data_IF_628284375584
#
_entry.id   IF_628284375584
#
_cell.length_a   1.000
_cell.length_b   1.000
_cell.length_c   1.000
_cell.angle_alpha   90.00
_cell.angle_beta   90.00
_cell.angle_gamma   90.00
#
_symmetry.space_group_name_H-M   'P 1'
#
loop_
_entity.id
_entity.type
_entity.pdbx_description
1 polymer ?
#
# COMPACT_ATOMS: atom_id res chain seq x y z
N UNK A 1 21.75 9.04 -1.81
CA UNK A 1 20.99 7.24 -1.66
C UNK A 1 20.13 7.26 -2.98
N UNK A 2 20.21 5.76 -3.26
CA UNK A 2 19.41 5.60 -4.34
C UNK A 2 17.97 4.97 -3.73
N UNK A 3 17.05 5.75 -4.18
CA UNK A 3 15.55 4.93 -3.26
C UNK A 3 15.35 4.01 -5.01
N UNK A 4 14.74 3.17 -4.34
CA UNK A 4 13.93 2.08 -5.53
C UNK A 4 12.59 2.32 -5.12
N UNK A 5 11.89 2.34 -6.36
CA UNK A 5 10.38 1.97 -6.52
C UNK A 5 10.13 0.85 -6.65
N UNK A 6 8.76 0.94 -6.25
CA UNK A 6 7.71 -0.32 -7.02
C UNK A 6 6.64 0.36 -7.28
N UNK A 7 6.31 0.22 -8.08
CA UNK A 7 4.69 -0.14 -8.96
C UNK A 7 3.78 -0.64 -8.47
N UNK A 8 3.00 0.63 -7.81
CA UNK A 8 1.51 0.29 -7.12
C UNK A 8 0.60 -0.61 -8.24
N UNK A 9 0.86 -0.14 -9.45
CA UNK A 9 -0.27 -1.74 -9.83
C UNK A 9 0.63 -2.93 -10.55
N UNK A 10 1.85 -3.04 -10.41
CA UNK A 10 2.76 -4.13 -11.07
C UNK A 10 2.97 -4.66 -9.21
N UNK A 11 2.96 -3.99 -8.03
CA UNK A 11 2.53 -4.92 -6.87
C UNK A 11 1.06 -5.41 -6.99
N UNK A 12 -0.22 -4.71 -7.30
CA UNK A 12 -1.06 -5.20 -6.84
C UNK A 12 -1.66 -6.88 -8.23
N UNK A 13 -0.87 -6.72 -9.26
CA UNK A 13 -0.70 -7.48 -10.13
C UNK A 13 0.07 -8.76 -9.70
N UNK A 14 1.20 -8.33 -9.39
CA UNK A 14 2.12 -9.74 -8.52
C UNK A 14 1.29 -9.86 -7.12
N UNK A 15 0.58 -9.57 -6.31
CA UNK A 15 -0.12 -10.16 -5.50
C UNK A 15 -1.29 -11.02 -5.81
N UNK A 16 -2.06 -11.02 -6.80
CA UNK A 16 -2.77 -11.69 -7.46
C UNK A 16 -2.65 -13.58 -7.50
N UNK A 17 -1.47 -13.60 -7.86
CA UNK A 17 -0.83 -15.20 -7.86
C UNK A 17 0.38 -15.09 -6.97
N UNK A 18 0.76 -16.71 -6.54
CA UNK A 18 1.80 -16.99 -5.47
C UNK A 18 3.02 -16.78 -6.39
N UNK A 19 3.03 -17.50 -7.33
CA UNK A 19 4.32 -17.38 -8.27
C UNK A 19 4.67 -16.30 -9.23
N UNK A 20 3.83 -15.50 -9.46
CA UNK A 20 3.98 -14.03 -9.82
C UNK A 20 4.73 -12.85 -8.67
N UNK A 21 4.20 -13.15 -7.41
CA UNK A 21 4.97 -12.56 -6.08
C UNK A 21 5.86 -13.45 -6.32
N UNK A 22 6.16 -14.08 -6.49
CA UNK A 22 7.31 -15.10 -6.03
C UNK A 22 8.79 -14.20 -7.33
N UNK A 23 8.40 -14.10 -8.39
CA UNK A 23 9.24 -13.92 -9.39
C UNK A 23 9.25 -12.36 -9.10
N UNK A 24 8.43 -11.24 -8.67
CA UNK A 24 8.10 -10.17 -8.75
C UNK A 24 9.59 -9.44 -7.29
N UNK A 25 9.56 -10.44 -6.31
CA UNK A 25 9.89 -10.47 -5.00
C UNK A 25 11.41 -10.61 -5.67
N UNK A 26 11.89 -11.62 -6.50
CA UNK A 26 13.36 -11.81 -6.67
C UNK A 26 13.70 -10.92 -7.62
N UNK A 27 13.16 -10.13 -8.60
CA UNK A 27 13.67 -9.27 -9.27
C UNK A 27 13.85 -7.96 -8.46
N UNK A 28 12.86 -8.02 -7.33
CA UNK A 28 13.14 -6.97 -6.18
C UNK A 28 14.80 -7.19 -5.52
N UNK A 29 14.47 -8.16 -4.92
CA UNK A 29 16.04 -8.66 -4.47
C UNK A 29 17.02 -8.09 -5.23
N UNK A 30 16.96 -8.68 -6.55
CA UNK A 30 18.43 -7.89 -7.62
C UNK A 30 18.55 -6.42 -7.93
N UNK A 31 16.96 -5.51 -7.54
CA UNK A 31 17.42 -4.21 -7.40
C UNK A 31 17.95 -3.93 -6.26
N UNK A 32 17.71 -4.28 -4.88
CA UNK A 32 18.09 -4.20 -3.36
C UNK A 32 19.53 -4.56 -3.56
N UNK A 33 20.17 -5.78 -4.07
CA UNK A 33 21.89 -6.22 -3.64
C UNK A 33 22.26 -5.36 -4.96
N UNK A 34 21.45 -4.83 -6.07
CA UNK A 34 22.62 -4.11 -7.58
C UNK A 34 22.53 -3.38 -7.82
N UNK A 35 23.23 -1.93 -7.90
CA UNK A 35 22.86 -0.66 -7.94
C UNK A 35 22.69 -0.55 -9.88
N UNK A 36 22.89 -1.38 -10.06
CA UNK A 36 22.81 -1.51 -11.63
C UNK A 36 21.25 -1.93 -12.23
N UNK A 37 20.91 -2.88 -10.60
CA UNK A 37 19.85 -3.70 -11.23
C UNK A 37 19.86 -5.27 -11.76
N UNK A 38 21.07 -5.58 -11.68
CA UNK A 38 21.88 -6.44 -12.94
C UNK A 38 22.83 -7.55 -12.09
N UNK A 39 22.90 -8.56 -12.13
CA UNK A 39 23.78 -9.72 -11.45
C UNK A 39 24.12 -10.32 -12.63
N UNK A 40 25.84 -10.25 -12.87
CA UNK A 40 26.85 -10.63 -13.77
C UNK A 40 26.95 -12.10 -13.08
N UNK A 41 27.09 -13.27 -13.81
CA UNK A 41 27.43 -14.40 -13.48
C UNK A 41 28.18 -15.28 -14.55
N UNK A 42 29.44 -16.11 -14.45
CA UNK A 42 29.59 -16.56 -14.60
C UNK A 42 29.09 -18.93 -15.12
N UNK A 43 28.28 -18.88 -13.93
CA UNK A 43 27.51 -20.06 -13.27
C UNK A 43 26.09 -19.57 -12.48
N UNK A 44 25.45 -20.65 -12.55
CA UNK A 44 24.02 -20.26 -12.23
C UNK A 44 24.29 -21.00 -10.68
N UNK A 45 25.37 -21.43 -10.16
CA UNK A 45 25.84 -21.60 -8.99
C UNK A 45 25.96 -20.50 -8.18
N UNK A 46 26.85 -20.02 -8.95
CA UNK A 46 27.73 -18.29 -8.64
C UNK A 46 26.62 -17.33 -8.19
N UNK A 47 25.70 -17.51 -8.99
CA UNK A 47 24.22 -16.38 -8.95
C UNK A 47 23.78 -16.88 -8.04
N UNK A 48 23.27 -17.64 -7.61
CA UNK A 48 22.42 -18.90 -6.44
C UNK A 48 23.25 -18.18 -5.32
N UNK A 49 24.15 -18.40 -4.95
CA UNK A 49 25.05 -17.62 -4.00
C UNK A 49 25.25 -16.39 -3.47
N UNK A 50 25.48 -15.70 -4.84
CA UNK A 50 25.06 -14.04 -4.38
C UNK A 50 23.63 -13.91 -4.34
N UNK A 51 23.17 -14.41 -4.18
CA UNK A 51 21.44 -14.41 -3.92
C UNK A 51 20.79 -15.02 -3.27
N UNK A 52 21.73 -15.94 -1.91
CA UNK A 52 21.65 -16.41 -1.11
C UNK A 52 20.44 -17.49 -1.23
N UNK A 53 20.19 -18.44 -2.54
CA UNK A 53 19.18 -18.97 -2.95
C UNK A 53 20.62 -20.55 -2.68
N UNK A 54 19.62 -21.47 -2.89
CA UNK A 54 20.48 -22.89 -3.21
C UNK A 54 19.73 -22.95 -5.22
N UNK A 55 20.75 -23.57 -5.66
CA UNK A 55 20.74 -23.72 -7.26
C UNK A 55 19.25 -24.21 -7.28
N UNK A 56 18.42 -24.83 -6.92
CA UNK A 56 17.13 -25.59 -7.38
C UNK A 56 16.13 -24.06 -7.60
N UNK A 57 16.26 -23.62 -6.18
CA UNK A 57 15.51 -22.37 -5.99
C UNK A 57 15.49 -21.29 -7.27
N UNK A 58 16.84 -21.08 -6.92
CA UNK A 58 17.63 -19.94 -7.71
C UNK A 58 16.80 -20.30 -9.20
N UNK A 59 17.18 -21.05 -9.57
CA UNK A 59 16.85 -21.23 -11.07
C UNK A 59 14.92 -21.78 -11.35
N UNK A 60 14.33 -22.23 -10.36
CA UNK A 60 12.89 -22.21 -10.32
C UNK A 60 12.26 -20.58 -10.00
N UNK A 61 12.93 -19.75 -9.12
CA UNK A 61 12.52 -18.34 -9.40
C UNK A 61 13.13 -16.97 -10.44
N UNK A 62 13.96 -17.62 -10.87
CA UNK A 62 14.94 -17.45 -12.54
C UNK A 62 13.46 -17.34 -13.43
N UNK A 63 13.59 -18.87 -13.70
CA UNK A 63 12.21 -18.98 -14.70
C UNK A 63 10.99 -18.23 -14.53
N UNK A 64 10.77 -18.27 -13.32
CA UNK A 64 9.50 -17.62 -12.84
C UNK A 64 9.67 -15.97 -13.33
N UNK A 65 10.38 -15.67 -12.79
CA UNK A 65 10.76 -13.87 -13.21
C UNK A 65 11.19 -13.69 -14.64
N UNK A 66 11.50 -14.42 -15.42
CA UNK A 66 11.56 -14.37 -16.93
C UNK A 66 10.19 -14.67 -17.92
N UNK A 67 9.29 -16.04 -17.02
CA UNK A 67 7.86 -15.83 -17.52
C UNK A 67 6.75 -14.84 -17.51
N UNK A 68 7.49 -14.38 -16.39
CA UNK A 68 6.56 -13.24 -15.81
C UNK A 68 6.86 -11.31 -16.65
N UNK A 69 8.18 -11.67 -17.29
CA UNK A 69 8.87 -10.81 -17.51
C UNK A 69 9.31 -9.16 -16.59
N UNK A 70 9.54 -9.63 -15.71
CA UNK A 70 10.34 -9.20 -14.28
C UNK A 70 11.86 -9.15 -14.62
N UNK A 71 12.36 -9.85 -15.20
CA UNK A 71 13.66 -10.45 -15.81
C UNK A 71 13.75 -10.86 -16.91
N UNK A 72 14.80 -10.76 -17.54
CA UNK A 72 15.64 -11.01 -19.13
C UNK A 72 17.47 -11.43 -18.67
N UNK A 73 17.93 -12.71 -19.27
CA UNK A 73 19.21 -12.66 -19.50
C UNK A 73 19.64 -12.21 -20.77
N UNK A 74 20.87 -11.64 -20.45
CA UNK A 74 21.69 -11.14 -21.80
C UNK A 74 22.89 -11.89 -21.57
N UNK A 75 23.52 -12.13 -22.82
CA UNK A 75 24.80 -12.80 -22.99
C UNK A 75 25.60 -11.90 -23.36
N UNK A 76 26.73 -11.59 -22.93
CA UNK A 76 27.87 -10.19 -23.41
C UNK A 76 28.55 -11.38 -24.68
N UNK A 77 29.17 -10.78 -25.45
CA UNK A 77 30.44 -10.94 -26.66
C UNK A 77 31.37 -12.11 -26.21
N UNK A 78 31.80 -12.15 -24.19
CA UNK A 78 32.90 -12.87 -23.72
C UNK A 78 31.82 -14.50 -23.01
N UNK A 79 30.60 -14.71 -23.44
CA UNK A 79 29.89 -15.60 -22.88
C UNK A 79 29.34 -15.38 -21.04
N UNK A 80 29.54 -13.93 -20.93
CA UNK A 80 29.43 -14.23 -19.21
C UNK A 80 27.93 -13.92 -19.64
N UNK A 81 27.08 -14.10 -18.89
CA UNK A 81 25.71 -14.21 -18.45
C UNK A 81 25.20 -13.13 -17.42
N UNK A 82 24.67 -12.57 -17.82
CA UNK A 82 23.98 -11.35 -16.39
C UNK A 82 22.39 -11.37 -16.99
N UNK A 83 22.10 -11.27 -15.44
CA UNK A 83 20.52 -11.07 -14.59
C UNK A 83 19.77 -9.94 -15.18
N UNK A 84 19.14 -9.32 -15.92
CA UNK A 84 18.54 -7.44 -15.68
C UNK A 84 17.55 -7.48 -14.82
N UNK A 85 17.06 -7.20 -13.92
CA UNK A 85 15.84 -6.73 -13.07
C UNK A 85 15.35 -5.72 -14.23
N UNK A 86 14.08 -5.82 -14.68
CA UNK A 86 13.42 -4.96 -15.34
C UNK A 86 13.12 -4.25 -14.91
N UNK A 87 12.18 -3.03 -15.57
CA UNK A 87 11.46 -1.98 -14.80
C UNK A 87 10.15 -2.54 -13.88
N UNK A 88 10.09 -2.12 -12.32
CA UNK A 88 8.92 -2.92 -12.01
C UNK A 88 8.37 -1.52 -11.43
N UNK A 89 8.21 -0.23 -12.03
CA UNK A 89 7.55 1.05 -11.75
C UNK A 89 6.46 1.41 -12.92
N UNK A 90 5.29 1.62 -12.02
CA UNK A 90 4.50 2.28 -12.93
C UNK A 90 4.64 3.79 -13.58
N UNK A 91 3.93 4.36 -14.58
CA UNK A 91 3.81 5.27 -15.16
C UNK A 91 2.95 6.76 -13.61
N UNK A 92 2.41 5.95 -13.03
CA UNK A 92 1.49 7.41 -12.37
C UNK A 92 2.00 6.91 -11.01
N UNK A 93 1.53 6.05 -9.70
CA UNK A 93 2.27 5.75 -8.86
C UNK A 93 2.94 4.72 -8.33
N UNK A 94 4.11 5.07 -7.42
CA UNK A 94 5.21 4.17 -6.80
C UNK A 94 5.99 4.05 -5.75
N UNK A 95 5.77 3.21 -4.80
CA UNK A 95 6.25 3.46 -3.26
C UNK A 95 7.41 3.34 -3.48
N UNK A 96 8.48 4.40 -2.84
CA UNK A 96 9.60 4.61 -2.64
C UNK A 96 9.97 3.77 -1.28
N UNK A 97 11.27 3.27 -1.73
CA UNK A 97 12.14 2.66 -0.53
C UNK A 97 13.58 2.77 -0.35
N UNK A 98 14.28 3.13 0.83
CA UNK A 98 15.50 3.04 0.45
C UNK A 98 16.37 1.46 0.59
N UNK A 99 17.74 1.61 -0.28
CA UNK A 99 18.04 0.22 -0.28
C UNK A 99 18.46 -0.24 1.23
N UNK A 100 18.72 0.76 2.23
CA UNK A 100 19.49 -0.05 3.44
C UNK A 100 18.32 -0.23 4.66
N UNK A 101 17.22 0.10 4.12
CA UNK A 101 15.87 0.30 4.93
C UNK A 101 15.56 -1.43 4.97
N UNK A 102 15.69 -2.03 4.44
CA UNK A 102 15.22 -3.42 5.02
C UNK A 102 16.56 -4.25 5.32
N UNK A 103 16.92 -4.27 6.72
CA UNK A 103 17.66 -5.13 7.28
C UNK A 103 17.70 -6.79 6.66
N UNK A 104 16.32 -7.06 6.42
CA UNK A 104 17.25 -8.53 5.74
C UNK A 104 15.93 -8.33 4.28
N UNK A 105 16.78 -9.23 3.35
CA UNK A 105 16.29 -9.62 1.92
C UNK A 105 15.79 -10.80 1.66
N UNK A 106 15.22 -11.34 3.17
CA UNK A 106 14.79 -12.50 2.68
C UNK A 106 13.03 -12.28 1.64
N UNK A 107 12.63 -13.56 1.18
CA UNK A 107 11.73 -13.47 0.52
C UNK A 107 10.43 -12.86 1.18
N UNK A 108 10.06 -13.92 2.46
CA UNK A 108 9.30 -13.27 2.93
C UNK A 108 9.33 -11.32 3.73
N UNK A 109 10.36 -11.42 3.80
CA UNK A 109 10.71 -9.74 3.84
C UNK A 109 10.09 -8.74 2.37
N UNK A 110 10.29 -9.24 1.41
CA UNK A 110 10.20 -8.68 0.33
C UNK A 110 8.89 -8.78 -0.17
N UNK A 111 7.88 -9.47 0.20
CA UNK A 111 6.77 -10.19 -0.19
C UNK A 111 5.76 -9.12 1.01
N UNK A 112 6.20 -9.33 2.06
CA UNK A 112 5.80 -8.00 2.75
C UNK A 112 5.47 -6.55 2.43
N UNK A 113 6.64 -6.20 1.81
CA UNK A 113 7.31 -5.07 1.59
C UNK A 113 6.22 -4.29 0.21
N UNK A 114 5.95 -5.82 -0.34
CA UNK A 114 5.06 -5.26 -1.92
C UNK A 114 3.76 -5.05 -1.03
N UNK A 115 2.99 -5.79 -0.09
CA UNK A 115 2.04 -5.51 0.64
C UNK A 115 2.23 -4.39 1.24
N UNK A 116 3.23 -3.79 2.04
CA UNK A 116 3.22 -2.59 2.60
C UNK A 116 3.05 -1.65 1.16
N UNK A 117 3.36 -1.39 -0.05
CA UNK A 117 3.37 -1.03 -0.76
C UNK A 117 1.67 -0.22 -1.14
N UNK A 118 0.78 -1.53 -1.82
CA UNK A 118 -0.18 -1.51 -1.93
C UNK A 118 -1.25 -0.80 -0.45
N UNK A 119 -0.71 -1.08 0.34
CA UNK A 119 -1.55 -0.57 1.77
C UNK A 119 -1.37 0.82 1.88
N UNK A 120 -0.31 1.11 1.81
CA UNK A 120 0.61 2.27 1.76
C UNK A 120 -0.23 3.74 0.86
N UNK A 121 -0.50 3.11 -0.45
CA UNK A 121 -0.77 3.71 -1.59
C UNK A 121 -2.68 4.31 -0.88
N UNK A 122 -2.84 3.01 -0.49
CA UNK A 122 -4.34 3.14 -0.22
C UNK A 122 -4.89 4.15 0.75
N UNK A 123 -3.74 3.88 1.73
CA UNK A 123 -4.23 5.12 2.91
C UNK A 123 -4.01 6.47 2.43
N UNK A 124 -2.67 6.62 1.50
CA UNK A 124 -2.09 7.71 0.69
C UNK A 124 -4.18 8.24 0.10
N UNK A 125 -4.38 7.92 -0.33
CA UNK A 125 -5.32 7.72 -1.49
C UNK A 125 -6.79 8.58 -0.45
N UNK A 126 -6.99 7.62 0.59
CA UNK A 126 -8.24 8.25 1.45
C UNK A 126 -7.93 8.97 2.33
N UNK A 127 -6.13 9.46 2.36
CA UNK A 127 -6.30 10.83 3.26
C UNK A 127 -6.12 11.99 2.21
N UNK A 128 -5.94 11.79 0.63
CA UNK A 128 -5.69 12.81 -0.21
C UNK A 128 -7.43 13.19 -0.22
N UNK A 129 -8.48 12.45 -0.18
CA UNK A 129 -9.58 12.43 -0.23
C UNK A 129 -10.23 13.26 0.64
N UNK A 130 -9.83 12.82 2.14
CA UNK A 130 -10.57 13.40 3.17
C UNK A 130 -9.90 14.87 3.19
N UNK A 131 -8.95 14.95 2.55
CA UNK A 131 -8.12 16.39 2.83
C UNK A 131 -9.23 17.01 1.78
N UNK A 132 -9.11 16.45 0.63
CA UNK A 132 -10.04 17.28 -0.40
C UNK A 132 -11.60 17.54 0.09
N UNK A 133 -11.85 16.65 0.85
CA UNK A 133 -13.66 17.21 1.78
C UNK A 133 -13.20 18.28 2.50
N UNK A 134 -12.47 17.84 3.31
CA UNK A 134 -12.42 18.83 4.10
C UNK A 134 -12.16 20.51 3.44
N UNK A 135 -11.18 20.92 2.57
CA UNK A 135 -11.16 21.86 1.99
C UNK A 135 -12.29 22.47 1.18
N UNK A 136 -13.42 21.68 0.55
CA UNK A 136 -14.61 21.40 0.48
C UNK A 136 -15.43 22.22 1.04
N UNK A 137 -15.37 21.80 2.48
CA UNK A 137 -16.47 21.66 3.68
C UNK A 137 -16.39 23.40 3.99
N UNK A 138 -15.07 23.58 4.34
CA UNK A 138 -14.27 25.01 4.88
C UNK A 138 -14.66 26.43 4.25
N UNK A 139 -15.09 26.32 2.72
CA UNK A 139 -15.08 27.22 2.05
C UNK A 139 -15.82 27.28 0.69
N UNK A 140 -16.58 25.59 0.74
CA UNK A 140 -17.49 26.24 -0.68
C UNK A 140 -18.67 25.61 -0.61
N UNK A 141 -19.50 25.89 -1.86
CA UNK A 141 -20.96 25.46 -1.41
C UNK A 141 -21.47 23.81 -1.09
N UNK A 142 -22.78 23.65 -0.82
CA UNK A 142 -23.41 22.60 -0.68
C UNK A 142 -22.60 21.35 -1.69
N UNK A 143 -23.06 21.84 -3.04
CA UNK A 143 -22.83 21.38 -4.41
C UNK A 143 -21.19 20.81 -4.71
N UNK A 144 -20.60 21.41 -3.96
CA UNK A 144 -18.69 21.00 -4.03
C UNK A 144 -18.58 20.05 -3.12
N UNK A 145 -18.84 20.28 -1.74
CA UNK A 145 -19.01 19.12 -0.83
C UNK A 145 -19.72 17.66 -1.06
N UNK A 146 -20.65 17.46 -2.30
CA UNK A 146 -21.19 16.43 -2.63
C UNK A 146 -20.53 16.08 -3.53
N UNK A 147 -20.12 16.98 -4.93
CA UNK A 147 -18.97 16.52 -5.50
C UNK A 147 -17.60 15.72 -5.23
N UNK A 148 -17.11 16.61 -3.83
CA UNK A 148 -15.60 15.87 -3.57
C UNK A 148 -16.39 14.52 -3.10
N UNK A 149 -17.44 13.99 -2.43
CA UNK A 149 -17.88 13.26 -1.41
C UNK A 149 -17.85 11.93 -2.45
N UNK A 150 -18.77 11.86 -4.39
CA UNK A 150 -19.09 11.57 -5.36
C UNK A 150 -17.77 11.18 -5.40
N UNK A 151 -16.77 11.97 -5.75
CA UNK A 151 -15.31 11.41 -6.05
C UNK A 151 -14.99 10.71 -5.01
N UNK A 152 -15.23 10.83 -3.98
CA UNK A 152 -14.11 10.11 -2.98
C UNK A 152 -14.99 9.01 -2.89
N UNK A 153 -16.11 8.58 -3.29
CA UNK A 153 -16.99 7.03 -3.62
C UNK A 153 -16.25 6.09 -4.66
N UNK A 154 -15.82 6.68 -5.40
CA UNK A 154 -15.51 6.55 -7.03
C UNK A 154 -13.86 5.95 -6.49
N UNK A 155 -13.29 6.69 -6.25
CA UNK A 155 -11.99 6.21 -6.07
C UNK A 155 -11.75 5.07 -4.95
N UNK A 156 -12.40 4.88 -3.85
CA UNK A 156 -12.29 4.07 -2.93
C UNK A 156 -13.18 2.50 -3.17
N UNK A 157 -14.14 2.80 -4.85
CA UNK A 157 -14.54 2.00 -4.84
C UNK A 157 -15.85 1.34 -4.12
N UNK A 158 -16.38 1.83 -3.62
CA UNK A 158 -17.56 2.27 -2.72
C UNK A 158 -18.72 2.67 -3.06
N UNK A 159 -19.61 2.69 -2.59
CA UNK A 159 -20.79 3.45 -3.02
C UNK A 159 -21.06 4.19 -1.75
N UNK A 160 -21.77 5.81 -2.37
CA UNK A 160 -21.86 7.04 -1.93
C UNK A 160 -22.43 6.80 -0.74
N UNK A 161 -21.57 7.37 0.38
CA UNK A 161 -22.23 6.93 2.30
C UNK A 161 -21.76 8.19 2.49
N UNK A 162 -22.93 9.23 2.70
CA UNK A 162 -22.54 10.42 3.45
C UNK A 162 -21.77 10.53 5.35
N UNK A 163 -21.90 8.63 5.50
CA UNK A 163 -21.47 8.45 6.74
C UNK A 163 -20.28 8.37 6.72
N UNK A 164 -19.29 8.21 5.36
CA UNK A 164 -18.02 7.71 5.18
C UNK A 164 -17.29 8.39 6.27
N UNK A 165 -16.80 7.71 6.92
CA UNK A 165 -15.53 8.55 7.81
C UNK A 165 -13.99 8.44 7.76
N UNK A 166 -13.26 7.88 6.21
CA UNK A 166 -12.30 7.62 6.16
C UNK A 166 -11.46 6.57 7.03
N UNK A 167 -12.18 6.04 7.05
CA UNK A 167 -11.86 4.23 7.84
C UNK A 167 -11.04 3.46 6.92
N UNK A 168 -10.19 2.49 7.32
CA UNK A 168 -9.30 1.78 6.73
C UNK A 168 -9.59 0.38 7.33
N UNK A 169 -10.35 -0.49 7.12
CA UNK A 169 -10.50 -1.87 7.87
C UNK A 169 -9.92 -3.52 7.28
N UNK A 170 -9.39 -4.03 8.54
CA UNK A 170 -8.50 -5.15 8.35
C UNK A 170 -8.78 -5.62 7.13
N UNK A 171 -10.47 -6.32 6.78
CA UNK A 171 -10.95 -6.88 5.84
C UNK A 171 -11.04 -6.49 4.55
N UNK A 172 -10.91 -5.22 4.40
CA UNK A 172 -10.86 -4.14 3.26
C UNK A 172 -9.08 -4.50 3.02
N UNK A 173 -8.41 -4.41 3.80
CA UNK A 173 -6.81 -4.87 3.67
C UNK A 173 -6.30 -5.99 2.90
N UNK A 174 -7.08 -6.99 3.73
CA UNK A 174 -6.73 -8.36 3.02
C UNK A 174 -7.39 -8.38 1.88
N UNK A 175 -8.68 -7.39 0.93
CA UNK A 175 -9.18 -7.37 -0.44
C UNK A 175 -7.81 -6.99 -1.26
N UNK A 176 -7.49 -5.46 -0.38
CA UNK A 176 -6.43 -5.06 -1.45
C UNK A 176 -5.11 -5.53 -1.76
N UNK A 177 -4.51 -6.31 -0.69
CA UNK A 177 -3.39 -7.36 -0.61
C UNK A 177 -3.60 -8.95 -1.27
N UNK A 178 -5.31 -9.02 -1.41
CA UNK A 178 -4.98 -10.44 -1.92
C UNK A 178 -4.93 -11.71 -1.31
N UNK A 179 -4.77 -11.52 0.36
CA UNK A 179 -4.21 -12.22 1.38
C UNK A 179 -4.64 -12.22 2.43
N UNK A 180 -4.13 -12.99 3.70
CA UNK A 180 -4.64 -13.21 5.54
C UNK A 180 -5.03 -11.86 6.36
N UNK A 181 -5.82 -11.92 6.60
CA UNK A 181 -5.52 -10.96 7.94
C UNK A 181 -4.21 -11.06 8.90
N UNK A 182 -3.48 -11.90 8.85
CA UNK A 182 -2.15 -12.54 9.46
C UNK A 182 -1.44 -10.83 8.48
N UNK A 183 -1.25 -11.26 7.10
CA UNK A 183 -0.28 -10.86 6.35
C UNK A 183 -0.79 -9.23 6.56
N UNK A 184 -2.11 -8.69 6.44
CA UNK A 184 -2.77 -7.34 6.24
C UNK A 184 -1.64 -6.90 7.61
N UNK A 185 -2.22 -7.22 8.97
CA UNK A 185 -1.49 -7.08 10.21
C UNK A 185 -0.17 -6.86 10.29
N UNK A 186 0.59 -7.58 9.57
CA UNK A 186 2.13 -7.78 9.25
C UNK A 186 2.04 -6.28 8.85
N UNK A 187 1.84 -6.17 7.77
CA UNK A 187 2.53 -4.85 6.96
C UNK A 187 1.68 -3.87 7.45
N UNK A 188 1.24 -4.01 7.83
CA UNK A 188 0.49 -2.34 9.12
C UNK A 188 1.39 -2.36 10.25
N UNK A 189 1.90 -3.38 11.14
CA UNK A 189 2.61 -3.51 12.19
C UNK A 189 4.00 -3.08 11.62
N UNK A 190 4.52 -3.24 10.63
CA UNK A 190 6.12 -2.32 9.89
C UNK A 190 5.70 -1.32 9.27
N UNK A 191 4.34 -1.12 9.17
CA UNK A 191 4.12 0.74 8.50
C UNK A 191 4.56 1.51 9.46
N UNK A 192 3.75 0.97 10.55
CA UNK A 192 3.60 1.42 11.70
C UNK A 192 5.11 1.72 12.90
N UNK A 193 5.92 0.74 13.17
CA UNK A 193 6.82 0.58 13.36
C UNK A 193 8.23 1.26 12.89
N UNK A 194 7.74 0.92 11.31
CA UNK A 194 8.98 1.83 10.74
C UNK A 194 8.88 3.60 10.49
N UNK A 195 7.77 4.12 11.37
CA UNK A 195 7.27 5.19 11.52
C UNK A 195 6.70 6.21 10.50
N UNK A 196 5.96 5.22 9.25
CA UNK A 196 5.59 5.85 7.91
C UNK A 196 4.17 5.93 8.32
N UNK A 197 3.51 5.07 9.10
CA UNK A 197 2.22 5.78 8.98
C UNK A 197 2.09 5.49 10.81
N UNK A 198 0.87 6.63 10.78
CA UNK A 198 0.50 6.38 12.43
C UNK A 198 -0.75 5.61 12.57
N UNK A 199 -1.47 5.12 13.14
CA UNK A 199 -2.46 4.18 13.23
C UNK A 199 -3.58 4.91 14.32
N UNK A 200 -4.89 5.17 14.45
CA UNK A 200 -5.64 5.79 14.92
C UNK A 200 -6.68 5.07 15.19
N UNK A 201 -6.83 4.93 16.24
CA UNK A 201 -8.02 3.66 17.19
C UNK A 201 -9.59 4.40 17.44
N UNK A 202 -10.02 4.63 16.94
CA UNK A 202 -11.68 4.88 16.77
C UNK A 202 -12.34 4.20 17.30
N UNK A 203 -13.42 4.71 18.28
CA UNK A 203 -14.45 4.05 19.04
C UNK A 203 -15.76 4.87 19.23
N UNK A 204 -16.82 5.07 18.62
CA UNK A 204 -18.20 5.35 18.94
C UNK A 204 -18.64 4.67 20.17
N UNK A 205 -19.59 5.68 20.93
CA UNK A 205 -20.14 5.36 22.09
C UNK A 205 -21.35 4.16 21.83
N UNK A 206 -21.34 3.24 22.63
CA UNK A 206 -22.55 2.25 22.47
C UNK A 206 -23.31 2.33 23.50
N UNK A 207 -24.86 2.34 23.49
CA UNK A 207 -25.95 2.61 24.01
C UNK A 207 -25.72 1.30 24.37
N UNK A 208 -24.51 1.18 25.74
CA UNK A 208 -24.41 0.39 27.13
C UNK A 208 -24.44 0.91 28.29
N UNK A 209 -25.09 0.17 29.51
CA UNK A 209 -24.84 0.94 30.71
C UNK A 209 -23.70 0.11 31.19
N UNK A 210 -22.74 1.15 31.19
CA UNK A 210 -21.23 0.90 31.49
C UNK A 210 -21.45 1.06 33.36
N UNK A 211 -22.31 1.80 33.95
CA UNK A 211 -22.16 2.67 35.42
C UNK A 211 -21.77 1.64 36.29
N UNK A 212 -21.86 0.10 36.32
CA UNK A 212 -21.57 -0.92 37.10
C UNK A 212 -20.14 -1.63 36.95
N UNK A 213 -19.12 -1.02 36.01
CA UNK A 213 -17.70 -1.91 35.58
C UNK A 213 -16.86 -1.12 36.18
N UNK A 214 -16.13 -1.39 37.12
CA UNK A 214 -14.73 -1.04 37.74
C UNK A 214 -13.60 -1.49 37.07
N UNK A 215 -13.31 -2.26 36.00
CA UNK A 215 -12.77 -2.60 35.51
C UNK A 215 -12.91 -2.67 33.93
N UNK A 216 -12.04 -2.57 33.11
CA UNK A 216 -12.17 -2.44 31.25
C UNK A 216 -12.48 -4.00 31.31
N UNK A 217 -13.78 -4.27 30.56
CA UNK A 217 -14.44 -5.19 30.02
C UNK A 217 -14.31 -5.18 28.73
N UNK A 218 -14.04 -6.44 27.84
CA UNK A 218 -14.79 -6.70 26.27
C UNK A 218 -15.40 -8.03 26.41
N UNK A 219 -17.14 -7.79 25.64
CA UNK A 219 -17.44 -8.54 25.30
C UNK A 219 -17.90 -8.46 23.46
N UNK A 220 -18.70 -9.75 23.11
CA UNK A 220 -18.74 -9.56 21.93
C UNK A 220 -20.53 -9.79 21.95
N UNK A 221 -21.37 -8.47 21.17
CA UNK A 221 -22.50 -8.68 21.03
C UNK A 221 -23.26 -9.64 20.09
N UNK A 222 -24.39 -10.26 20.06
CA UNK A 222 -24.96 -11.51 19.05
C UNK A 222 -24.48 -11.05 18.12
N UNK A 223 -25.12 -9.70 17.24
CA UNK A 223 -24.16 -9.48 16.01
C UNK A 223 -22.87 -9.44 15.76
N UNK A 224 -21.91 -9.87 16.71
CA UNK A 224 -20.32 -10.23 16.50
C UNK A 224 -19.72 -8.90 16.63
N UNK A 225 -20.37 -7.81 17.15
CA UNK A 225 -19.94 -6.34 17.48
C UNK A 225 -18.87 -6.30 18.84
N UNK A 226 -17.37 -6.15 18.48
CA UNK A 226 -17.08 -6.08 20.11
C UNK A 226 -17.43 -4.74 20.52
N UNK A 227 -17.65 -4.77 21.91
CA UNK A 227 -18.31 -3.73 22.86
C UNK A 227 -17.05 -3.60 23.93
N UNK A 228 -16.55 -2.62 23.71
CA UNK A 228 -15.44 -2.08 25.47
C UNK A 228 -15.72 -1.64 26.20
N UNK A 229 -16.07 -1.85 27.46
CA UNK A 229 -16.35 -1.13 28.47
C UNK A 229 -15.02 -0.55 28.97
N UNK A 230 -15.00 0.94 29.12
CA UNK A 230 -13.85 1.99 29.47
C UNK A 230 -14.14 2.02 30.97
N UNK A 231 -13.81 1.36 32.08
CA UNK A 231 -13.44 1.88 33.71
C UNK A 231 -13.48 3.69 33.79
N UNK A 232 -12.49 4.15 32.67
CA UNK A 232 -12.11 5.07 32.67
C UNK A 232 -13.06 6.28 32.40
N UNK A 233 -13.94 5.72 31.42
CA UNK A 233 -14.69 6.94 31.00
C UNK A 233 -16.66 6.46 31.16
N UNK A 234 -16.93 5.17 32.00
CA UNK A 234 -18.06 4.77 32.55
C UNK A 234 -19.07 4.57 31.08
N UNK A 235 -18.22 4.24 30.23
CA UNK A 235 -18.93 3.99 28.63
C UNK A 235 -18.72 2.76 28.20
N UNK A 236 -19.90 2.26 27.80
CA UNK A 236 -19.56 1.01 26.58
C UNK A 236 -19.30 2.03 25.02
N UNK A 237 -17.84 1.59 24.63
CA UNK A 237 -17.54 1.80 23.69
C UNK A 237 -17.41 0.32 22.49
N UNK A 238 -17.90 1.07 21.14
CA UNK A 238 -17.78 0.21 19.97
C UNK A 238 -16.84 0.65 19.06
N UNK A 239 -15.69 -0.59 18.81
CA UNK A 239 -14.44 -0.12 17.97
C UNK A 239 -15.12 -0.59 16.71
N UNK A 240 -14.57 1.21 15.92
CA UNK A 240 -14.59 0.72 14.68
C UNK A 240 -13.66 0.78 13.88
N UNK A 241 -13.84 0.70 13.08
CA UNK A 241 -12.25 0.50 11.77
C UNK A 241 -11.64 1.80 12.07
N UNK A 242 -10.01 1.30 12.06
CA UNK A 242 -8.90 2.38 12.34
C UNK A 242 -8.28 3.29 11.42
N UNK A 243 -8.64 4.46 11.93
CA UNK A 243 -8.01 5.11 10.79
C UNK A 243 -6.50 5.29 10.47
N UNK A 244 -5.99 5.65 9.24
CA UNK A 244 -4.38 6.01 9.27
C UNK A 244 -4.09 7.38 8.84
N UNK A 245 -3.03 7.97 9.63
CA UNK A 245 -2.09 8.70 8.63
C UNK A 245 -0.56 8.69 7.95
N UNK A 246 -0.77 9.26 7.07
CA UNK A 246 1.14 9.33 6.83
C UNK A 246 1.33 10.31 7.62
N UNK A 247 2.86 9.75 7.74
CA UNK A 247 3.68 10.69 8.45
C UNK A 247 4.94 10.83 7.24
N UNK A 248 5.42 9.64 6.73
CA UNK A 248 6.36 10.20 5.79
C UNK A 248 5.63 9.53 4.47
N UNK A 249 5.69 10.64 3.27
CA UNK A 249 5.64 10.63 2.16
C UNK A 249 6.38 9.38 1.11
N UNK A 250 6.27 8.12 1.21
CA UNK A 250 6.71 7.17 0.47
C UNK A 250 6.07 6.85 -0.69
N UNK A 251 4.88 7.49 -1.19
CA UNK A 251 3.95 7.98 -2.70
C UNK A 251 4.30 9.14 -3.52
N UNK A 252 4.71 8.32 -4.87
CA UNK A 252 5.10 9.18 -5.52
C UNK A 252 4.52 9.34 -7.31
N UNK A 253 4.14 10.05 -7.11
CA UNK A 253 3.40 10.45 -9.00
C UNK A 253 4.95 10.32 -9.59
N UNK A 254 5.12 9.38 -10.99
CA UNK A 254 6.21 9.30 -11.72
C UNK A 254 5.61 10.97 -12.52
N UNK A 255 6.69 11.45 -12.39
CA UNK A 255 6.71 12.96 -13.48
C UNK A 255 6.76 12.52 -14.87
N UNK A 256 5.22 12.65 -15.40
CA UNK A 256 4.96 12.28 -16.52
C UNK A 256 6.11 13.42 -17.40
N UNK A 257 6.45 12.71 -18.22
CA UNK A 257 7.56 13.50 -19.02
C UNK A 257 7.11 14.28 -20.52
N UNK A 258 5.87 14.64 -19.82
CA UNK A 258 5.02 15.21 -21.05
C UNK A 258 4.37 16.39 -20.41
N UNK A 259 4.73 17.66 -20.46
CA UNK A 259 4.06 19.03 -20.21
C UNK A 259 2.90 18.78 -20.17
N UNK A 260 2.20 18.42 -18.96
CA UNK A 260 1.09 18.83 -18.90
C UNK A 260 0.85 19.76 -19.03
N UNK A 261 0.47 20.82 -20.18
CA UNK A 261 -0.41 22.14 -20.06
C UNK A 261 -1.58 21.89 -19.31
N UNK A 262 -1.20 22.81 -18.24
CA UNK A 262 -2.11 22.84 -17.08
C UNK A 262 -3.85 23.37 -17.58
N UNK A 263 -4.09 22.00 -17.59
CA UNK A 263 -5.55 22.23 -17.81
C UNK A 263 -6.12 23.25 -16.87
N UNK A 264 -6.44 24.35 -17.05
CA UNK A 264 -6.98 25.76 -16.00
C UNK A 264 -8.25 25.04 -16.36
N UNK A 265 -9.55 24.73 -15.08
CA UNK A 265 -10.57 24.78 -15.76
C UNK A 265 -11.13 26.64 -15.37
N UNK A 266 -11.06 27.02 -16.41
CA UNK A 266 -12.16 28.33 -17.07
C UNK A 266 -13.11 27.73 -16.30
N UNK A 267 -13.44 27.84 -15.39
CA UNK A 267 -15.23 28.15 -14.81
C UNK A 267 -15.55 29.33 -15.27
N UNK A 268 -16.59 28.59 -16.69
CA UNK A 268 -17.58 29.90 -17.14
C UNK A 268 -18.01 30.01 -16.18
N UNK A 269 -18.24 31.14 -15.62
CA UNK A 269 -19.13 31.67 -14.95
C UNK A 269 -20.03 32.25 -15.96
N UNK A 270 -21.37 31.67 -16.00
CA UNK A 270 -22.88 31.69 -16.56
C UNK A 270 -23.22 33.32 -15.87
N UNK A 271 -22.89 34.38 -16.07
CA UNK A 271 -23.65 35.41 -15.77
C UNK A 271 -25.42 34.90 -16.45
N UNK A 272 -26.21 35.14 -14.93
CA UNK A 272 -27.24 34.99 -15.55
C UNK A 272 -27.76 36.47 -15.54
N UNK A 273 -27.82 37.16 -16.73
CA UNK A 273 -28.67 38.31 -16.94
C UNK A 273 -30.28 38.63 -16.64
N UNK A 274 -30.21 39.02 -15.61
CA UNK A 274 -32.16 39.29 -15.25
C UNK A 274 -32.32 40.79 -14.74
#
# INVERSE_FOLDING_TARGET
MHNIRIGIEQAKIALSDKDRLVAFCFALKIKFMFRASDLHYGSKNQAAKALGFNKPTFTQYLDLAIKFGYCRIETNKFGVKKIIANKIHDKDYSYKTRRGELKNLSLPSLKNLVREAVICNKINIIEEVINTHSRAVNGHTISSVRNARKTEARMLKKPFDEKYTGSYSNIRMTQDINGTLYQARKAITSLVKSGKIRKITQCTEANVDACACTNNQSFRAADGTLIIISAKYRKGLLRCANKYKILENQISKAKSGTNQKKVEFKIKRVKNNI
#
